data_IF_451122629376
#
_entry.id   IF_451122629376
#
_cell.length_a   1.000
_cell.length_b   1.000
_cell.length_c   1.000
_cell.angle_alpha   90.00
_cell.angle_beta   90.00
_cell.angle_gamma   90.00
#
_symmetry.space_group_name_H-M   'P 1'
#
loop_
_entity.id
_entity.type
_entity.pdbx_description
1 polymer ?
#
# COMPACT_ATOMS: atom_id res chain seq x y z
N UNK A 1 14.87 31.64 20.50
CA UNK A 1 13.29 31.41 21.07
C UNK A 1 13.49 29.98 21.12
N UNK A 2 13.26 29.45 22.16
CA UNK A 2 13.00 28.19 22.71
C UNK A 2 11.51 28.12 22.89
N UNK A 3 10.93 27.29 22.85
CA UNK A 3 9.75 26.81 23.05
C UNK A 3 9.71 25.45 23.89
N UNK A 4 9.25 25.33 24.94
CA UNK A 4 9.20 24.70 25.78
C UNK A 4 8.10 23.80 25.54
N UNK A 5 8.08 22.37 25.34
CA UNK A 5 7.00 21.33 25.39
C UNK A 5 6.54 20.64 27.32
N UNK A 6 5.24 21.24 27.37
CA UNK A 6 4.76 20.74 28.65
C UNK A 6 3.96 19.64 28.59
N UNK A 7 4.86 18.92 29.19
CA UNK A 7 4.33 17.05 29.24
C UNK A 7 3.21 17.36 30.58
N UNK A 8 2.22 17.50 30.25
CA UNK A 8 1.09 17.16 31.52
C UNK A 8 0.69 15.56 31.92
N UNK A 9 1.73 14.90 32.92
CA UNK A 9 1.27 14.11 33.75
C UNK A 9 -0.42 13.97 34.25
N UNK A 10 -1.07 13.57 33.97
CA UNK A 10 -2.28 12.96 34.60
C UNK A 10 -1.89 11.83 35.79
N UNK A 11 -1.71 11.92 36.82
CA UNK A 11 -1.81 11.41 38.03
C UNK A 11 -3.49 11.52 38.48
N UNK A 12 -4.26 9.80 37.89
CA UNK A 12 -5.45 9.58 38.59
C UNK A 12 -5.47 8.77 40.19
N UNK A 13 -5.42 9.75 40.91
CA UNK A 13 -5.77 9.41 41.82
C UNK A 13 -6.67 8.40 42.54
N UNK A 14 -6.20 6.88 43.17
CA UNK A 14 -7.50 6.21 43.39
C UNK A 14 -7.77 6.48 44.83
N UNK A 15 -8.89 6.67 44.99
CA UNK A 15 -9.66 7.02 46.25
C UNK A 15 -10.23 5.98 46.55
N UNK A 16 -9.24 5.09 47.94
CA UNK A 16 -10.05 3.93 48.50
C UNK A 16 -11.09 4.45 49.88
N UNK A 17 -12.22 4.44 48.94
CA UNK A 17 -13.05 4.82 50.20
C UNK A 17 -13.48 3.50 50.78
N UNK A 18 -12.55 3.48 52.31
CA UNK A 18 -13.52 2.25 52.98
C UNK A 18 -14.40 2.55 53.78
N UNK A 19 -15.36 1.95 53.48
CA UNK A 19 -16.59 1.77 54.30
C UNK A 19 -16.69 1.02 55.38
N UNK A 20 -16.56 1.62 56.74
CA UNK A 20 -16.81 0.71 57.63
C UNK A 20 -18.30 0.83 58.17
N UNK A 21 -18.52 -0.44 57.72
CA UNK A 21 -19.49 -0.98 58.17
C UNK A 21 -19.38 -1.70 59.66
N UNK A 22 -20.26 -1.17 60.50
CA UNK A 22 -20.51 -1.03 61.99
C UNK A 22 -21.25 -2.32 61.94
N UNK A 23 -20.89 -3.72 61.89
CA UNK A 23 -22.05 -4.23 62.47
C UNK A 23 -22.93 -3.85 63.51
N UNK A 24 -23.83 -4.27 63.40
CA UNK A 24 -25.04 -3.98 64.97
C UNK A 24 -25.52 -5.62 64.52
N UNK A 25 -25.14 -6.29 65.96
CA UNK A 25 -25.37 -7.56 65.95
C UNK A 25 -26.81 -8.25 66.14
N UNK A 26 -27.56 -8.44 64.78
CA UNK A 26 -28.68 -8.73 65.49
C UNK A 26 -29.16 -10.30 65.76
N UNK A 27 -29.00 -11.12 66.97
CA UNK A 27 -29.05 -12.46 67.07
C UNK A 27 -30.64 -12.89 66.29
N UNK A 28 -30.48 -12.79 64.93
CA UNK A 28 -31.98 -13.79 64.08
C UNK A 28 -31.56 -14.58 63.47
N UNK A 29 -31.95 -16.31 63.85
CA UNK A 29 -31.96 -17.59 63.13
C UNK A 29 -32.22 -17.39 61.56
N UNK A 30 -31.76 -16.90 61.21
CA UNK A 30 -31.81 -17.08 59.70
C UNK A 30 -31.51 -18.39 59.08
N UNK A 31 -31.91 -19.03 58.57
CA UNK A 31 -31.58 -19.87 57.84
C UNK A 31 -31.67 -19.64 56.96
N UNK A 32 -30.29 -19.75 56.25
CA UNK A 32 -29.68 -18.90 55.03
C UNK A 32 -30.40 -19.86 53.73
N UNK A 33 -30.76 -19.02 52.69
CA UNK A 33 -31.17 -19.70 51.41
C UNK A 33 -29.78 -20.62 51.18
N UNK A 34 -30.18 -21.87 51.26
CA UNK A 34 -29.05 -22.47 50.44
C UNK A 34 -28.19 -21.99 48.89
N UNK A 35 -27.02 -22.15 49.59
CA UNK A 35 -26.49 -21.26 48.17
C UNK A 35 -26.53 -21.97 46.80
N UNK A 36 -27.29 -22.00 45.59
CA UNK A 36 -27.61 -22.96 44.74
C UNK A 36 -26.94 -23.69 43.86
N UNK A 37 -25.64 -23.06 44.39
CA UNK A 37 -24.52 -23.67 42.97
C UNK A 37 -23.39 -23.78 44.49
N UNK A 38 -23.35 -24.31 45.29
CA UNK A 38 -22.88 -25.22 46.55
C UNK A 38 -22.63 -26.62 46.17
N UNK A 39 -21.74 -27.19 45.51
CA UNK A 39 -21.28 -28.36 45.43
C UNK A 39 -21.20 -28.26 43.90
N UNK A 40 -21.73 -27.01 42.82
CA UNK A 40 -21.67 -27.31 41.45
C UNK A 40 -20.62 -27.10 40.92
N UNK A 41 -20.10 -27.91 40.10
CA UNK A 41 -18.89 -27.67 39.47
C UNK A 41 -19.19 -27.30 37.23
N UNK A 42 -19.04 -26.39 37.07
CA UNK A 42 -19.61 -26.57 35.50
C UNK A 42 -18.23 -26.81 34.79
N UNK A 43 -17.63 -27.72 34.59
CA UNK A 43 -17.00 -27.17 32.78
C UNK A 43 -17.21 -27.00 31.93
N UNK A 44 -16.48 -25.86 31.03
CA UNK A 44 -16.46 -25.41 30.17
C UNK A 44 -15.83 -25.85 28.66
N UNK A 45 -15.35 -26.48 27.65
CA UNK A 45 -14.78 -27.59 26.56
C UNK A 45 -15.55 -27.12 25.23
N UNK A 46 -14.68 -26.96 24.41
CA UNK A 46 -15.23 -26.52 22.83
C UNK A 46 -13.84 -26.62 21.82
N UNK A 47 -14.21 -26.78 20.95
CA UNK A 47 -13.27 -26.50 19.97
C UNK A 47 -13.45 -24.76 19.13
N UNK A 48 -12.08 -24.58 18.33
CA UNK A 48 -11.89 -23.26 17.80
C UNK A 48 -11.93 -24.03 16.06
N UNK A 49 -12.42 -23.12 15.44
CA UNK A 49 -11.76 -22.31 13.93
C UNK A 49 -11.22 -21.30 13.76
N UNK A 50 -9.93 -21.22 13.10
CA UNK A 50 -9.42 -20.28 13.01
C UNK A 50 -10.30 -19.08 11.68
N UNK A 51 -9.93 -17.96 11.44
CA UNK A 51 -10.45 -17.59 10.96
C UNK A 51 -9.38 -17.62 9.33
N UNK A 52 -10.11 -17.81 8.37
CA UNK A 52 -9.57 -18.06 7.08
C UNK A 52 -8.13 -17.12 6.49
N UNK A 53 -7.60 -16.05 7.31
CA UNK A 53 -6.80 -14.65 6.92
C UNK A 53 -6.74 -13.88 8.26
N UNK A 54 -5.84 -13.02 7.93
CA UNK A 54 -5.42 -11.90 8.72
C UNK A 54 -6.82 -10.51 8.25
N UNK A 55 -7.35 -10.48 9.24
CA UNK A 55 -8.31 -8.94 9.40
C UNK A 55 -10.08 -10.05 8.53
N UNK A 56 -9.81 -11.56 8.56
CA UNK A 56 -10.98 -11.77 8.29
C UNK A 56 -11.66 -12.56 9.69
N UNK A 57 -13.16 -11.91 9.42
CA UNK A 57 -14.13 -12.52 10.77
C UNK A 57 -14.79 -13.87 10.50
N UNK A 58 -14.45 -15.13 10.18
CA UNK A 58 -14.79 -16.15 9.89
C UNK A 58 -14.29 -16.95 10.72
N UNK A 59 -13.94 -16.93 12.13
CA UNK A 59 -13.54 -17.86 12.94
C UNK A 59 -14.90 -18.05 13.70
N UNK A 60 -14.64 -19.35 14.32
CA UNK A 60 -15.55 -19.93 15.33
C UNK A 60 -15.32 -20.91 16.36
N UNK A 61 -16.60 -20.38 17.55
CA UNK A 61 -16.16 -21.15 18.81
C UNK A 61 -17.61 -22.22 18.78
N UNK A 62 -17.38 -23.43 18.89
CA UNK A 62 -18.17 -24.52 19.40
C UNK A 62 -18.12 -24.89 21.04
N UNK A 63 -18.56 -24.36 21.85
CA UNK A 63 -18.45 -24.91 23.31
C UNK A 63 -19.66 -25.83 23.76
N UNK A 64 -19.81 -26.62 24.65
CA UNK A 64 -20.30 -27.44 25.57
C UNK A 64 -19.71 -27.61 27.13
N UNK A 65 -20.71 -27.54 27.66
CA UNK A 65 -20.93 -27.71 29.20
C UNK A 65 -20.95 -28.59 29.73
N UNK A 66 -20.13 -29.35 31.05
CA UNK A 66 -20.74 -30.63 31.82
C UNK A 66 -20.98 -29.94 33.25
N UNK A 67 -21.56 -30.96 33.98
CA UNK A 67 -21.07 -30.99 35.32
C UNK A 67 -22.82 -30.28 36.24
N UNK A 68 -23.84 -30.16 35.25
CA UNK A 68 -25.24 -29.29 35.55
C UNK A 68 -26.23 -29.80 34.14
N UNK A 69 -27.22 -29.25 33.69
CA UNK A 69 -28.18 -29.26 32.87
C UNK A 69 -28.95 -27.77 32.34
N UNK A 70 -29.50 -27.49 31.48
CA UNK A 70 -29.68 -26.74 30.98
C UNK A 70 -29.29 -25.31 30.60
N UNK A 71 -28.52 -25.59 29.80
CA UNK A 71 -26.94 -24.60 29.93
C UNK A 71 -27.21 -23.31 29.02
N UNK A 72 -27.25 -22.18 29.04
CA UNK A 72 -26.92 -20.95 28.34
C UNK A 72 -25.12 -20.62 28.35
N UNK A 73 -25.16 -20.30 27.17
CA UNK A 73 -23.81 -19.89 26.76
C UNK A 73 -23.81 -18.19 26.48
N UNK A 74 -22.37 -17.17 26.87
CA UNK A 74 -22.35 -16.06 26.32
C UNK A 74 -20.48 -16.01 25.65
N UNK A 75 -20.32 -15.06 24.95
CA UNK A 75 -18.92 -14.83 24.54
C UNK A 75 -18.91 -13.43 25.51
N UNK A 76 -17.63 -13.20 25.89
CA UNK A 76 -17.07 -12.00 26.22
C UNK A 76 -18.06 -11.35 27.23
N UNK A 77 -18.88 -11.53 27.91
CA UNK A 77 -19.75 -11.45 29.31
C UNK A 77 -20.84 -10.72 27.95
N UNK A 78 -21.29 -10.77 27.03
CA UNK A 78 -22.54 -10.74 25.96
C UNK A 78 -23.99 -11.38 26.21
N UNK A 79 -24.67 -11.41 25.32
CA UNK A 79 -26.03 -12.07 26.25
C UNK A 79 -26.42 -13.09 26.02
N UNK A 80 -26.99 -13.82 26.52
CA UNK A 80 -27.19 -15.36 26.98
C UNK A 80 -27.77 -16.24 25.84
N UNK A 81 -27.27 -16.98 25.14
CA UNK A 81 -27.74 -17.87 24.12
C UNK A 81 -28.26 -19.33 24.61
N UNK A 82 -28.87 -20.21 23.97
CA UNK A 82 -28.89 -21.57 24.33
C UNK A 82 -28.03 -22.48 23.33
N UNK A 83 -27.40 -21.70 22.28
CA UNK A 83 -26.20 -22.59 21.21
C UNK A 83 -24.92 -22.07 22.10
N UNK A 84 -23.93 -23.35 22.25
CA UNK A 84 -22.43 -22.91 22.42
C UNK A 84 -21.96 -22.36 21.29
N UNK A 85 -22.52 -22.43 19.88
CA UNK A 85 -21.63 -21.55 18.96
C UNK A 85 -21.87 -20.75 18.62
N UNK A 86 -20.45 -19.89 18.30
CA UNK A 86 -20.18 -18.78 17.65
C UNK A 86 -19.46 -19.10 16.69
N UNK A 87 -19.69 -17.72 15.40
CA UNK A 87 -19.56 -17.46 14.71
C UNK A 87 -19.10 -16.05 14.00
N UNK A 88 -18.29 -15.89 12.62
CA UNK A 88 -18.09 -14.51 12.21
C UNK A 88 -17.28 -14.00 13.50
N UNK A 89 -16.69 -14.72 14.33
CA UNK A 89 -15.53 -14.25 15.06
C UNK A 89 -14.10 -13.77 14.07
N UNK A 90 -13.60 -12.63 14.71
CA UNK A 90 -11.78 -12.21 14.66
C UNK A 90 -10.88 -13.24 15.25
N UNK A 91 -9.59 -13.18 14.71
CA UNK A 91 -8.39 -13.78 15.56
C UNK A 91 -8.43 -13.04 16.65
N UNK A 92 -8.54 -14.18 17.57
CA UNK A 92 -8.47 -13.22 19.25
C UNK A 92 -8.77 -14.40 20.23
N UNK A 93 -8.41 -13.89 21.81
CA UNK A 93 -8.96 -14.43 22.71
C UNK A 93 -10.61 -14.17 23.29
N UNK A 94 -11.09 -15.16 23.41
CA UNK A 94 -12.66 -15.36 23.69
C UNK A 94 -12.56 -15.81 25.04
N UNK A 95 -13.57 -15.25 26.15
CA UNK A 95 -13.96 -16.20 27.72
C UNK A 95 -15.81 -16.28 27.03
N UNK A 96 -15.36 -17.89 27.33
CA UNK A 96 -16.88 -18.56 26.81
C UNK A 96 -17.80 -18.63 28.48
N UNK A 97 -18.67 -18.31 28.84
CA UNK A 97 -19.38 -18.82 29.77
C UNK A 97 -20.85 -19.48 29.80
N UNK A 98 -20.66 -20.27 30.62
CA UNK A 98 -22.00 -21.30 30.30
C UNK A 98 -22.49 -21.47 31.54
N UNK A 99 -23.67 -20.88 31.83
CA UNK A 99 -24.56 -21.05 33.00
C UNK A 99 -25.52 -22.06 33.07
N UNK A 100 -25.94 -22.32 33.82
CA UNK A 100 -27.04 -23.45 33.94
C UNK A 100 -28.47 -22.72 34.67
N UNK A 101 -29.32 -23.66 34.31
CA UNK A 101 -30.82 -23.25 34.53
C UNK A 101 -30.83 -22.30 36.57
N UNK A 102 -29.86 -23.02 37.63
CA UNK A 102 -29.61 -22.43 39.26
C UNK A 102 -28.82 -20.82 38.47
N UNK A 103 -28.30 -20.36 37.78
CA UNK A 103 -27.70 -19.24 37.41
C UNK A 103 -25.88 -19.61 38.10
N UNK A 104 -25.52 -21.37 38.04
CA UNK A 104 -24.31 -21.52 38.75
C UNK A 104 -23.45 -21.48 36.88
N UNK A 105 -22.56 -20.97 37.12
CA UNK A 105 -21.78 -20.20 35.66
C UNK A 105 -20.35 -21.34 35.76
N UNK A 106 -19.53 -21.40 34.76
CA UNK A 106 -18.54 -22.08 34.49
C UNK A 106 -18.18 -21.03 32.94
N UNK A 107 -16.42 -21.12 33.40
CA UNK A 107 -15.80 -20.21 32.81
C UNK A 107 -14.67 -20.98 31.50
N UNK A 108 -14.64 -20.63 30.50
CA UNK A 108 -13.13 -21.48 29.54
C UNK A 108 -12.96 -20.60 28.89
N UNK A 109 -11.31 -19.88 28.20
CA UNK A 109 -10.93 -19.28 27.23
C UNK A 109 -10.75 -20.00 25.98
N UNK A 110 -10.59 -19.16 24.97
CA UNK A 110 -10.77 -19.98 23.46
C UNK A 110 -9.95 -18.82 22.58
N UNK A 111 -8.93 -19.66 22.05
CA UNK A 111 -8.17 -18.43 20.73
C UNK A 111 -8.45 -18.77 20.21
N UNK A 112 -8.67 -18.00 18.60
CA UNK A 112 -8.94 -18.05 17.64
C UNK A 112 -7.69 -17.44 17.08
N UNK A 113 -6.77 -18.14 16.07
CA UNK A 113 -5.78 -17.55 15.22
C UNK A 113 -6.07 -17.25 14.09
N UNK A 114 -5.39 -15.69 13.95
CA UNK A 114 -5.78 -15.94 12.22
C UNK A 114 -4.78 -16.95 11.30
N UNK A 115 -5.76 -17.21 10.42
CA UNK A 115 -4.73 -18.16 9.33
C UNK A 115 -3.81 -17.35 8.26
N UNK A 116 -2.16 -17.76 8.63
CA UNK A 116 -1.81 -17.29 7.39
C UNK A 116 -1.42 -18.25 6.21
N UNK A 117 -2.17 -17.58 4.95
CA UNK A 117 -2.07 -18.63 4.02
C UNK A 117 -0.05 -18.68 3.58
N UNK A 118 0.26 -17.77 3.82
CA UNK A 118 2.21 -17.93 3.47
C UNK A 118 2.51 -19.10 4.36
N UNK A 119 2.04 -20.06 5.43
CA UNK A 119 2.25 -20.47 6.14
C UNK A 119 3.03 -22.07 5.59
N UNK A 120 2.41 -22.43 4.55
CA UNK A 120 2.63 -23.75 3.77
C UNK A 120 3.39 -23.37 2.71
N UNK A 121 3.17 -22.35 1.83
CA UNK A 121 3.39 -21.73 0.84
C UNK A 121 4.48 -21.19 0.80
N UNK A 122 6.37 -21.45 0.29
CA UNK A 122 7.18 -20.83 -0.21
C UNK A 122 7.35 -20.75 -1.78
N UNK A 123 7.24 -19.54 -2.28
CA UNK A 123 7.69 -18.48 -3.70
C UNK A 123 8.42 -17.56 -3.27
N UNK A 124 9.27 -17.13 -4.41
CA UNK A 124 9.55 -15.64 -4.69
C UNK A 124 8.96 -14.98 -6.19
N UNK A 125 8.87 -13.81 -5.40
CA UNK A 125 8.00 -13.08 -6.75
C UNK A 125 9.55 -11.85 -7.25
N UNK A 126 9.88 -12.17 -8.47
CA UNK A 126 10.77 -11.29 -9.34
C UNK A 126 10.25 -10.48 -10.61
N UNK A 127 10.45 -9.94 -11.37
CA UNK A 127 10.11 -9.31 -12.81
C UNK A 127 11.29 -8.72 -13.30
N UNK A 128 11.00 -8.73 -14.87
CA UNK A 128 11.82 -8.14 -15.42
C UNK A 128 11.41 -6.98 -15.95
N UNK A 129 12.03 -5.61 -16.23
CA UNK A 129 11.41 -4.66 -17.23
C UNK A 129 12.40 -4.61 -18.30
N UNK A 130 11.40 -3.90 -19.25
CA UNK A 130 11.24 -2.80 -20.17
C UNK A 130 11.73 -1.74 -19.60
N UNK A 131 12.67 -0.48 -20.09
CA UNK A 131 13.02 0.59 -19.81
C UNK A 131 11.89 1.62 -20.31
N UNK A 132 11.33 2.76 -19.57
CA UNK A 132 10.74 3.40 -20.67
C UNK A 132 11.42 5.03 -21.28
N UNK A 133 10.53 5.04 -22.36
CA UNK A 133 11.57 6.44 -23.47
C UNK A 133 11.08 7.28 -22.84
N UNK A 134 11.79 8.39 -22.30
CA UNK A 134 11.58 9.64 -21.94
C UNK A 134 10.51 10.82 -22.90
N UNK A 135 9.88 11.42 -23.09
CA UNK A 135 9.47 11.79 -24.17
C UNK A 135 8.40 11.39 -25.10
N UNK A 136 8.07 10.26 -24.92
CA UNK A 136 7.01 9.55 -25.01
C UNK A 136 6.00 9.84 -25.09
N UNK A 137 4.73 10.17 -26.04
CA UNK A 137 3.71 10.68 -26.50
C UNK A 137 2.50 9.57 -25.37
N UNK A 138 2.86 8.46 -24.98
CA UNK A 138 2.38 7.55 -24.11
C UNK A 138 3.51 6.85 -23.66
N UNK A 139 3.89 6.66 -22.44
CA UNK A 139 4.61 5.59 -21.68
C UNK A 139 4.47 4.17 -22.32
N UNK A 140 5.72 3.89 -22.33
CA UNK A 140 6.18 2.75 -22.89
C UNK A 140 6.90 1.90 -22.42
N UNK A 141 7.30 2.10 -21.30
CA UNK A 141 7.78 0.86 -20.21
C UNK A 141 7.31 -0.17 -19.79
N UNK A 142 7.31 -1.12 -19.28
CA UNK A 142 6.95 -2.26 -18.79
C UNK A 142 7.98 -2.90 -18.13
N UNK A 143 6.45 -4.09 -16.91
CA UNK A 143 7.41 -5.36 -15.93
C UNK A 143 6.39 -6.36 -16.60
N UNK A 144 7.51 -7.16 -16.53
CA UNK A 144 6.79 -8.93 -16.31
C UNK A 144 7.43 -9.37 -14.91
N UNK A 145 5.97 -9.31 -14.30
CA UNK A 145 5.97 -10.13 -12.86
C UNK A 145 6.85 -11.77 -13.17
N UNK A 146 7.80 -12.40 -12.22
CA UNK A 146 8.14 -13.71 -12.46
C UNK A 146 7.61 -14.32 -10.80
N UNK A 147 7.25 -16.06 -10.78
CA UNK A 147 7.27 -16.16 -9.56
C UNK A 147 8.16 -17.48 -9.53
N UNK A 148 8.67 -17.91 -8.79
CA UNK A 148 9.59 -19.48 -8.65
C UNK A 148 9.05 -19.92 -7.35
N UNK A 149 9.15 -20.99 -7.02
CA UNK A 149 8.71 -22.12 -5.98
C UNK A 149 7.10 -22.70 -5.83
N UNK A 150 6.91 -23.02 -4.89
CA UNK A 150 5.66 -23.39 -5.07
C UNK A 150 4.53 -22.85 -4.71
N UNK A 151 3.57 -23.35 -5.58
CA UNK A 151 1.77 -22.52 -5.77
C UNK A 151 1.67 -22.69 -6.97
N UNK A 152 0.46 -22.06 -6.83
CA UNK A 152 -0.46 -21.95 -8.75
C UNK A 152 -1.74 -21.22 -8.83
N UNK A 153 -1.46 -21.35 -9.70
CA UNK A 153 -3.12 -20.21 -10.21
C UNK A 153 -2.55 -18.73 -9.45
N UNK A 154 -1.47 -18.63 -10.27
CA UNK A 154 -1.14 -16.65 -9.63
C UNK A 154 -1.70 -15.63 -10.16
N UNK A 155 -1.99 -14.76 -9.31
CA UNK A 155 -2.82 -13.69 -10.45
C UNK A 155 -1.89 -12.70 -9.49
N UNK A 156 -1.38 -11.38 -10.16
CA UNK A 156 -0.58 -10.55 -10.44
C UNK A 156 -1.11 -8.80 -10.09
N UNK A 157 -0.85 -7.72 -9.19
CA UNK A 157 -0.89 -6.44 -9.25
C UNK A 157 0.55 -5.77 -9.10
N UNK A 158 0.09 -4.31 -9.61
CA UNK A 158 1.58 -3.29 -9.42
C UNK A 158 0.63 -2.41 -8.64
N UNK A 159 1.79 -1.72 -7.37
CA UNK A 159 1.62 -0.42 -6.60
C UNK A 159 0.04 -0.54 -5.23
N UNK A 160 0.04 -2.15 -5.24
CA UNK A 160 -1.44 -2.88 -4.16
C UNK A 160 -2.85 -2.48 -5.42
N UNK A 161 -2.81 -2.01 -6.38
CA UNK A 161 -3.82 -2.35 -6.86
C UNK A 161 -5.02 -3.74 -7.41
N UNK A 162 -5.54 -4.03 -8.26
CA UNK A 162 -6.39 -5.25 -8.19
C UNK A 162 -5.40 -6.02 -9.05
N UNK A 163 -5.52 -7.15 -8.41
CA UNK A 163 -5.18 -8.83 -8.96
C UNK A 163 -5.37 -8.75 -10.76
N UNK A 164 -4.38 -9.45 -11.22
CA UNK A 164 -4.83 -9.64 -12.78
C UNK A 164 -3.99 -11.07 -13.02
N UNK A 165 -4.93 -11.64 -14.07
CA UNK A 165 -4.00 -12.65 -14.57
C UNK A 165 -3.22 -12.77 -15.10
N UNK A 166 -3.01 -11.79 -16.02
CA UNK A 166 -1.31 -11.34 -16.96
C UNK A 166 -0.37 -10.91 -15.98
N UNK A 167 0.87 -11.52 -15.73
CA UNK A 167 1.73 -11.09 -15.15
C UNK A 167 1.96 -9.92 -15.77
N UNK A 168 2.30 -9.15 -17.31
CA UNK A 168 2.58 -8.24 -17.88
C UNK A 168 1.96 -7.05 -17.51
N UNK A 169 2.81 -5.91 -17.08
CA UNK A 169 1.98 -4.50 -16.65
C UNK A 169 2.59 -3.39 -17.87
N UNK A 170 1.84 -3.01 -18.73
CA UNK A 170 2.73 -1.94 -19.81
C UNK A 170 2.22 -0.70 -19.28
N UNK A 171 2.87 0.49 -20.33
CA UNK A 171 2.39 1.41 -20.46
C UNK A 171 2.65 2.53 -19.02
N UNK A 172 3.97 2.18 -18.29
CA UNK A 172 4.74 2.19 -17.53
C UNK A 172 5.39 3.86 -17.60
N UNK A 173 5.69 4.71 -16.94
CA UNK A 173 6.84 5.70 -16.58
C UNK A 173 8.01 4.84 -16.22
N UNK A 174 8.79 5.68 -16.67
CA UNK A 174 10.27 5.65 -15.76
C UNK A 174 10.19 5.39 -13.78
N UNK A 175 10.19 4.49 -12.99
CA UNK A 175 9.92 4.83 -11.79
C UNK A 175 10.18 3.38 -11.24
N UNK A 176 10.03 3.40 -9.91
CA UNK A 176 10.34 1.96 -9.09
C UNK A 176 8.97 1.49 -8.54
N UNK A 177 8.17 0.02 -8.97
CA UNK A 177 6.81 -0.19 -8.85
C UNK A 177 7.08 -1.24 -7.79
N UNK A 178 6.28 -1.52 -6.85
CA UNK A 178 6.08 -2.75 -5.90
C UNK A 178 4.90 -3.59 -6.83
N UNK A 179 5.81 -4.51 -7.54
CA UNK A 179 4.82 -5.47 -7.70
C UNK A 179 4.50 -6.82 -6.99
N UNK A 180 3.54 -7.46 -7.17
CA UNK A 180 2.70 -8.45 -5.77
C UNK A 180 2.51 -9.62 -6.69
N UNK A 181 2.31 -11.30 -6.44
CA UNK A 181 1.64 -12.41 -6.53
C UNK A 181 0.83 -12.60 -5.33
N UNK A 182 0.03 -12.99 -5.78
CA UNK A 182 -1.02 -13.67 -5.32
C UNK A 182 -1.19 -15.39 -5.12
N UNK A 183 -1.14 -16.68 -4.92
CA UNK A 183 -1.24 -17.71 -5.07
C UNK A 183 -2.98 -18.14 -5.01
N UNK A 184 -3.66 -19.01 -5.65
CA UNK A 184 -4.48 -19.12 -5.28
C UNK A 184 -5.36 -19.95 -3.79
N UNK A 185 -4.31 -20.16 -2.74
CA UNK A 185 -4.75 -20.26 -1.57
C UNK A 185 -4.79 -18.88 -0.54
N UNK A 186 -4.38 -18.27 -1.31
CA UNK A 186 -4.30 -16.85 -0.87
C UNK A 186 -3.50 -15.93 -0.67
N UNK A 187 -1.71 -16.68 -0.40
CA UNK A 187 -0.53 -16.46 -0.03
C UNK A 187 -0.15 -15.10 -0.56
N UNK A 188 0.28 -13.65 -0.56
CA UNK A 188 0.77 -12.77 -1.47
C UNK A 188 1.98 -12.31 -0.41
N UNK A 189 2.81 -12.29 -1.52
CA UNK A 189 4.50 -11.71 -1.94
C UNK A 189 4.39 -10.40 -2.99
N UNK A 190 5.75 -9.69 -2.18
CA UNK A 190 5.87 -8.69 -2.65
C UNK A 190 6.97 -8.22 -2.88
N UNK A 191 7.19 -7.61 -4.15
CA UNK A 191 9.32 -6.93 -4.08
C UNK A 191 8.90 -5.53 -4.97
N UNK A 192 10.41 -5.13 -5.11
CA UNK A 192 10.36 -4.00 -5.98
C UNK A 192 11.25 -4.34 -7.21
N UNK A 193 10.47 -3.83 -8.81
CA UNK A 193 11.18 -3.96 -9.38
C UNK A 193 11.41 -2.62 -10.17
N UNK A 194 12.20 -2.15 -10.54
CA UNK A 194 12.54 -0.43 -11.36
C UNK A 194 12.47 -0.53 -12.84
N UNK A 195 11.40 0.40 -13.62
CA UNK A 195 11.39 0.67 -15.00
C UNK A 195 12.90 1.64 -14.84
N UNK A 196 13.68 1.51 -15.85
CA UNK A 196 14.45 2.51 -15.75
C UNK A 196 14.46 3.83 -16.85
N UNK A 197 14.95 4.77 -16.91
CA UNK A 197 14.53 5.83 -18.07
C UNK A 197 15.79 5.19 -18.84
N UNK A 198 15.11 5.00 -20.14
CA UNK A 198 16.26 4.99 -21.48
C UNK A 198 16.98 6.56 -21.38
N UNK A 199 18.55 6.43 -21.78
CA UNK A 199 19.17 7.14 -22.25
C UNK A 199 19.06 8.17 -23.83
N UNK A 200 19.51 9.34 -23.11
CA UNK A 200 19.48 10.09 -24.74
C UNK A 200 20.52 9.62 -26.15
N UNK A 201 20.14 9.65 -26.69
CA UNK A 201 20.39 9.36 -27.97
C UNK A 201 21.94 10.38 -28.55
N UNK A 202 22.64 9.92 -29.27
CA UNK A 202 23.59 10.58 -29.12
C UNK A 202 23.43 11.77 -30.52
N UNK A 203 22.09 11.80 -31.23
CA UNK A 203 21.88 12.96 -32.36
C UNK A 203 20.92 13.62 -31.13
N UNK A 204 20.31 13.50 -30.11
CA UNK A 204 19.18 14.31 -29.21
C UNK A 204 20.24 14.87 -28.51
N UNK A 205 21.57 14.07 -27.85
CA UNK A 205 22.54 15.13 -26.86
C UNK A 205 23.42 16.51 -27.45
N UNK A 206 23.68 15.58 -28.66
CA UNK A 206 24.12 16.61 -29.52
C UNK A 206 23.23 17.90 -29.95
N UNK A 207 22.02 17.75 -30.24
CA UNK A 207 21.22 18.86 -30.25
C UNK A 207 20.73 19.62 -29.26
N UNK A 208 20.56 18.68 -27.84
CA UNK A 208 20.46 19.12 -26.96
C UNK A 208 21.31 20.06 -25.96
N UNK A 209 22.39 19.79 -26.37
CA UNK A 209 24.03 20.91 -25.95
C UNK A 209 23.74 21.74 -26.80
N UNK A 210 23.51 21.96 -28.05
CA UNK A 210 23.36 23.33 -28.88
C UNK A 210 22.00 24.26 -28.45
N UNK A 211 21.09 23.28 -28.14
CA UNK A 211 19.93 24.09 -27.67
C UNK A 211 19.95 24.69 -26.56
N UNK A 212 20.86 24.13 -25.74
CA UNK A 212 20.98 25.00 -24.22
C UNK A 212 21.79 25.73 -24.25
N UNK A 213 22.80 25.79 -25.21
CA UNK A 213 23.83 26.92 -25.19
C UNK A 213 23.32 27.89 -26.01
N UNK A 214 22.50 27.99 -26.58
CA UNK A 214 21.92 29.30 -27.62
C UNK A 214 20.58 29.82 -27.53
N UNK A 215 19.78 28.91 -26.80
CA UNK A 215 18.55 28.88 -27.01
C UNK A 215 17.81 29.34 -25.24
N UNK A 216 18.12 27.94 -24.86
CA UNK A 216 17.75 27.68 -23.34
C UNK A 216 18.32 29.00 -22.17
N UNK A 217 18.95 29.95 -22.40
CA UNK A 217 19.84 31.45 -22.10
C UNK A 217 18.87 32.58 -21.35
N UNK A 218 19.00 32.91 -20.19
CA UNK A 218 18.28 34.21 -19.40
C UNK A 218 17.65 35.10 -20.61
N UNK A 219 16.48 35.03 -20.38
CA UNK A 219 15.39 36.33 -21.18
C UNK A 219 15.00 35.12 -22.42
N UNK A 220 15.61 34.27 -22.76
CA UNK A 220 15.30 33.60 -23.94
C UNK A 220 14.18 32.37 -23.34
N UNK A 221 14.58 30.75 -24.00
CA UNK A 221 13.76 30.56 -23.27
C UNK A 221 14.08 29.00 -22.05
N UNK A 222 13.90 29.75 -20.94
CA UNK A 222 14.63 29.26 -19.45
C UNK A 222 13.06 30.16 -18.70
N UNK A 223 12.92 29.10 -17.75
CA UNK A 223 12.00 29.54 -16.27
C UNK A 223 13.07 30.66 -15.80
N UNK A 224 11.81 31.62 -14.86
CA UNK A 224 10.65 31.41 -14.88
C UNK A 224 9.72 32.06 -15.55
N UNK A 225 10.08 32.56 -17.27
CA UNK A 225 9.53 33.31 -18.08
C UNK A 225 9.87 33.05 -19.17
N UNK A 226 9.79 31.47 -19.72
CA UNK A 226 10.43 31.68 -21.02
C UNK A 226 9.89 32.12 -21.90
N UNK A 227 10.40 32.35 -23.09
CA UNK A 227 9.59 33.40 -24.26
C UNK A 227 9.15 32.12 -25.18
N UNK A 228 8.00 32.66 -25.49
CA UNK A 228 6.43 31.94 -26.24
C UNK A 228 6.19 30.54 -25.28
N UNK A 229 6.65 30.35 -23.89
CA UNK A 229 6.17 29.83 -22.47
C UNK A 229 6.75 28.22 -23.04
N UNK A 230 7.96 28.47 -23.71
CA UNK A 230 8.52 26.58 -23.89
C UNK A 230 10.20 27.10 -23.10
N UNK A 231 10.31 26.16 -22.28
CA UNK A 231 11.69 25.93 -21.59
C UNK A 231 12.34 25.52 -22.33
N UNK A 232 13.58 25.45 -23.11
CA UNK A 232 14.31 24.26 -23.53
C UNK A 232 15.35 23.62 -22.55
N UNK A 233 15.89 24.00 -21.21
CA UNK A 233 16.10 22.83 -20.42
C UNK A 233 15.26 22.00 -19.67
N UNK A 234 13.89 21.96 -20.98
CA UNK A 234 13.16 20.42 -20.26
C UNK A 234 13.59 19.87 -21.83
N UNK A 235 13.97 18.56 -21.53
CA UNK A 235 14.52 18.19 -22.81
C UNK A 235 13.08 17.02 -23.37
N UNK A 236 12.30 17.04 -22.90
CA UNK A 236 11.04 16.72 -23.88
C UNK A 236 10.15 18.51 -24.71
N UNK A 237 10.20 19.39 -23.85
CA UNK A 237 10.08 20.48 -24.91
C UNK A 237 10.90 20.55 -26.06
N UNK A 238 12.56 20.01 -26.59
CA UNK A 238 12.95 20.21 -27.19
C UNK A 238 12.16 19.42 -28.02
N UNK A 239 12.34 17.84 -27.59
CA UNK A 239 11.82 16.85 -28.72
C UNK A 239 10.22 17.31 -29.26
N UNK A 240 9.54 18.37 -28.42
CA UNK A 240 8.01 18.42 -28.18
C UNK A 240 8.11 19.75 -29.90
N UNK A 241 9.08 19.95 -29.94
CA UNK A 241 9.13 21.66 -30.60
C UNK A 241 9.86 21.26 -31.40
N UNK A 242 10.36 20.46 -32.19
CA UNK A 242 11.81 19.75 -32.88
C UNK A 242 11.12 20.57 -34.01
N UNK A 243 9.88 20.51 -34.75
CA UNK A 243 9.36 21.24 -36.06
C UNK A 243 9.77 22.77 -36.20
N UNK A 244 9.32 23.36 -34.84
CA UNK A 244 9.73 24.97 -34.92
C UNK A 244 11.25 25.08 -34.37
N UNK A 245 11.89 24.11 -33.73
CA UNK A 245 13.54 24.87 -33.99
C UNK A 245 14.22 24.63 -35.25
N UNK A 246 13.49 23.78 -36.34
CA UNK A 246 14.17 23.61 -37.45
C UNK A 246 14.07 24.76 -38.43
N UNK A 247 12.51 25.14 -38.50
CA UNK A 247 11.80 26.41 -38.90
C UNK A 247 12.29 27.54 -38.28
N UNK A 248 12.78 27.88 -37.30
CA UNK A 248 13.65 28.77 -36.39
C UNK A 248 14.92 29.31 -36.79
N UNK A 249 15.76 28.17 -36.30
CA UNK A 249 16.94 28.06 -36.08
C UNK A 249 17.99 27.91 -37.51
N UNK A 250 16.96 27.20 -38.15
CA UNK A 250 17.17 26.47 -39.53
C UNK A 250 17.04 27.13 -40.77
N UNK A 251 15.65 27.11 -41.46
CA UNK A 251 15.08 27.54 -42.13
C UNK A 251 14.90 29.03 -41.99
N UNK A 252 14.94 29.42 -41.39
CA UNK A 252 14.93 31.20 -41.46
C UNK A 252 16.16 31.65 -40.78
N UNK A 253 17.59 30.99 -41.27
CA UNK A 253 18.32 31.46 -40.74
C UNK A 253 18.66 32.81 -42.00
N UNK A 254 19.20 33.59 -41.11
CA UNK A 254 19.83 34.78 -42.13
C UNK A 254 18.53 36.00 -42.48
N UNK A 255 17.12 35.64 -41.61
CA UNK A 255 16.18 36.56 -41.80
C UNK A 255 15.75 36.85 -39.87
N UNK A 256 14.98 37.97 -40.41
CA UNK A 256 14.52 38.67 -39.15
C UNK A 256 13.74 37.73 -38.67
N UNK A 257 13.32 37.05 -38.54
CA UNK A 257 12.48 35.79 -37.90
C UNK A 257 13.24 34.38 -37.76
N UNK A 258 15.05 34.45 -37.70
CA UNK A 258 15.95 33.44 -37.11
C UNK A 258 15.61 33.12 -35.60
N UNK A 259 16.06 32.07 -34.82
CA UNK A 259 16.26 31.81 -33.31
C UNK A 259 17.53 31.29 -33.31
N UNK A 260 18.67 31.86 -32.61
CA UNK A 260 18.96 33.34 -31.83
C UNK A 260 18.59 34.67 -32.80
N UNK A 261 17.93 35.57 -32.43
CA UNK A 261 17.11 36.87 -33.00
C UNK A 261 18.47 37.48 -33.42
N UNK A 262 18.28 38.52 -34.73
CA UNK A 262 19.40 39.56 -34.46
C UNK A 262 19.16 40.51 -33.90
N UNK A 263 20.92 40.83 -33.11
CA UNK A 263 21.90 40.80 -33.63
C UNK A 263 22.41 39.77 -34.08
N UNK A 264 22.48 38.44 -33.46
CA UNK A 264 23.01 37.65 -33.17
C UNK A 264 23.65 36.36 -34.36
N UNK A 265 24.60 35.98 -35.12
CA UNK A 265 24.48 35.31 -35.95
C UNK A 265 24.24 33.99 -36.38
N UNK A 266 23.11 33.98 -35.20
CA UNK A 266 22.61 32.98 -35.51
C UNK A 266 23.73 31.33 -35.06
N UNK A 267 22.80 30.26 -35.53
CA UNK A 267 24.04 29.35 -35.42
C UNK A 267 24.81 29.20 -36.22
N UNK A 268 26.07 28.25 -36.04
CA UNK A 268 26.92 28.10 -37.36
C UNK A 268 26.23 26.96 -38.43
N UNK A 269 26.81 26.67 -39.04
CA UNK A 269 26.48 25.34 -39.92
C UNK A 269 26.86 24.61 -39.57
N UNK A 270 27.34 23.82 -38.64
CA UNK A 270 27.49 22.34 -37.95
C UNK A 270 26.38 22.07 -36.86
N UNK A 271 26.10 23.65 -36.03
CA UNK A 271 25.28 23.21 -35.67
C UNK A 271 23.99 23.44 -36.58
N UNK A 272 23.23 23.51 -37.29
CA UNK A 272 22.15 23.56 -38.21
C UNK A 272 22.09 22.05 -38.70
N UNK A 273 23.17 21.72 -38.93
CA UNK A 273 23.41 20.56 -39.62
C UNK A 273 23.13 19.13 -38.35
N UNK A 274 23.59 19.37 -37.80
CA UNK A 274 23.21 18.16 -36.32
C UNK A 274 21.61 18.26 -35.77
N UNK A 275 20.91 19.73 -35.90
CA UNK A 275 19.90 19.30 -35.89
C UNK A 275 18.46 18.88 -36.69
N UNK A 276 19.41 19.48 -38.28
CA UNK A 276 18.48 18.54 -39.45
C UNK A 276 19.04 17.02 -39.25
N UNK A 277 19.81 16.73 -39.06
CA UNK A 277 20.26 14.90 -38.84
C UNK A 277 19.49 14.58 -37.83
N UNK A 278 19.24 15.06 -36.60
CA UNK A 278 18.37 14.55 -35.38
C UNK A 278 16.73 14.52 -35.94
N UNK A 279 16.25 15.56 -37.01
CA UNK A 279 15.18 15.57 -37.18
C UNK A 279 14.80 14.28 -38.24
N UNK A 280 15.66 14.56 -39.08
CA UNK A 280 15.47 13.17 -40.20
C UNK A 280 15.86 11.63 -39.62
N UNK A 281 16.20 11.58 -38.63
CA UNK A 281 16.44 10.66 -38.09
C UNK A 281 14.83 10.41 -36.92
N UNK A 282 13.73 11.43 -36.61
CA UNK A 282 12.62 11.06 -36.43
C UNK A 282 12.81 11.94 -35.52
N UNK A 283 13.80 12.93 -35.11
CA UNK A 283 13.58 13.70 -33.79
C UNK A 283 13.25 13.58 -32.60
N UNK A 284 13.26 12.28 -32.34
CA UNK A 284 12.99 12.13 -30.92
C UNK A 284 14.42 11.23 -29.98
N UNK A 285 13.75 11.73 -28.53
CA UNK A 285 14.62 11.63 -27.23
C UNK A 285 15.59 10.27 -27.88
N UNK A 286 15.24 9.14 -27.91
CA UNK A 286 16.21 8.11 -27.96
C UNK A 286 16.77 7.97 -29.62
N UNK A 287 17.20 9.34 -30.51
CA UNK A 287 18.09 8.74 -31.51
C UNK A 287 19.76 9.32 -31.64
#
# INVERSE_FOLDING_TARGET
MKSQNSIYFFLLGFIIFAALFQSCGSKGGGGGVPNPCSGVTIIVTGTTNNTSGAGINDGSISASATGSSGFTFSINGGAFQSSGNFTGLAAGSYTVTAKNSNSCTGIASFTINANDPCTTVTFSVGGTSVSATPCATTPNGSITITTSGGGSGFTFNINGGAFQASPTFNNLTANTFTVGAKEAGGCIKTTSVTVASTPPGSLFSAVKTIIQANCAVPGCHVSPAPTGGIDFTIDCNIVANRDRIKERAVNNFGTVNQMPPPPTAGLNQANRDAIVNWINAGGQFGN
#
